data_IF_684057321862
#
_entry.id   IF_684057321862
#
_cell.length_a   1.000
_cell.length_b   1.000
_cell.length_c   1.000
_cell.angle_alpha   90.00
_cell.angle_beta   90.00
_cell.angle_gamma   90.00
#
_symmetry.space_group_name_H-M   'P 1'
#
loop_
_entity.id
_entity.type
_entity.pdbx_description
1 polymer ?
#
# COMPACT_ATOMS: atom_id res chain seq x y z
N UNK A 1 -5.10 -6.94 6.07
CA UNK A 1 -5.21 -5.76 5.98
C UNK A 1 -4.42 -4.53 4.95
N UNK A 2 -4.05 -4.97 3.73
CA UNK A 2 -3.81 -4.43 2.52
C UNK A 2 -5.56 -4.60 1.58
N UNK A 3 -5.90 -3.53 1.55
CA UNK A 3 -7.22 -3.72 0.43
C UNK A 3 -7.49 -2.96 -0.61
N UNK A 4 -8.26 -3.68 -1.64
CA UNK A 4 -8.47 -2.76 -2.91
C UNK A 4 -9.95 -2.82 -3.00
N UNK A 5 -10.40 -1.60 -2.76
CA UNK A 5 -12.13 -1.46 -2.74
C UNK A 5 -12.52 -0.81 -3.93
N UNK A 6 -13.64 -1.07 -5.03
CA UNK A 6 -14.12 -0.58 -5.97
C UNK A 6 -14.78 0.62 -6.23
N UNK A 7 -14.75 1.66 -6.48
CA UNK A 7 -15.23 2.75 -6.34
C UNK A 7 -16.02 3.06 -7.77
N UNK A 8 -15.84 2.62 -8.99
CA UNK A 8 -16.25 3.16 -9.97
C UNK A 8 -15.48 2.59 -11.47
N UNK A 9 -16.30 2.88 -12.37
CA UNK A 9 -15.84 2.53 -13.68
C UNK A 9 -16.39 3.07 -14.76
N UNK A 10 -16.04 3.63 -15.94
CA UNK A 10 -16.61 4.24 -17.10
C UNK A 10 -16.38 3.25 -17.82
N UNK A 11 -17.42 3.16 -19.16
CA UNK A 11 -17.34 1.99 -19.98
C UNK A 11 -18.25 2.75 -21.19
N UNK A 12 -16.98 4.12 -21.88
CA UNK A 12 -17.59 4.33 -23.04
C UNK A 12 -16.99 4.03 -23.94
N UNK A 13 -17.41 3.80 -24.99
CA UNK A 13 -17.08 2.96 -26.54
C UNK A 13 -15.66 3.57 -27.13
N UNK A 14 -14.84 4.81 -26.41
CA UNK A 14 -13.97 5.54 -26.72
C UNK A 14 -12.83 5.22 -25.36
N UNK A 15 -13.05 5.21 -24.32
CA UNK A 15 -12.35 4.70 -23.54
C UNK A 15 -13.05 4.40 -22.03
N UNK A 16 -12.27 3.37 -21.53
CA UNK A 16 -12.67 2.63 -20.37
C UNK A 16 -11.48 2.84 -19.34
N UNK A 17 -12.40 3.01 -17.91
CA UNK A 17 -11.31 3.48 -16.85
C UNK A 17 -11.83 3.33 -15.60
N UNK A 18 -11.05 2.61 -14.54
CA UNK A 18 -11.13 1.62 -13.16
C UNK A 18 -11.01 3.17 -12.44
N UNK A 19 -11.62 3.36 -11.55
CA UNK A 19 -11.27 3.95 -9.79
C UNK A 19 -11.82 3.05 -8.83
N UNK A 20 -10.23 2.98 -8.35
CA UNK A 20 -10.41 2.11 -6.83
C UNK A 20 -9.70 2.95 -5.73
N UNK A 21 -10.32 2.59 -4.86
CA UNK A 21 -9.33 2.96 -3.64
C UNK A 21 -8.77 1.72 -2.77
N UNK A 22 -7.19 2.45 -2.88
CA UNK A 22 -6.01 1.23 -2.23
C UNK A 22 -5.80 1.82 -0.86
N UNK A 23 -6.07 0.56 0.02
CA UNK A 23 -5.79 1.04 1.65
C UNK A 23 -4.15 -0.05 1.85
N UNK A 24 -3.31 0.18 1.58
CA UNK A 24 -2.08 0.09 2.37
C UNK A 24 -0.81 0.35 2.82
N UNK A 25 0.25 0.32 3.26
CA UNK A 25 1.21 0.92 4.02
C UNK A 25 2.32 1.87 3.00
N UNK A 26 2.28 2.90 3.27
CA UNK A 26 2.74 4.17 3.00
C UNK A 26 4.37 4.12 1.88
N UNK A 27 4.83 2.90 1.99
CA UNK A 27 5.82 2.63 1.08
C UNK A 27 5.39 1.67 0.66
N UNK A 28 4.36 1.22 0.26
CA UNK A 28 3.73 -0.17 -1.06
C UNK A 28 3.29 1.41 -1.89
N UNK A 29 2.36 2.15 -1.52
CA UNK A 29 1.68 3.77 -2.53
C UNK A 29 3.07 4.05 -2.98
N UNK A 30 3.96 3.95 -2.63
CA UNK A 30 5.30 4.88 -3.47
C UNK A 30 5.69 3.80 -4.69
N UNK A 31 5.86 2.49 -4.50
CA UNK A 31 5.71 1.66 -5.35
C UNK A 31 5.18 1.28 -6.19
N UNK A 32 3.46 1.85 -6.48
CA UNK A 32 2.56 1.79 -7.37
C UNK A 32 2.64 2.60 -7.57
N UNK A 33 3.42 2.28 -9.28
CA UNK A 33 3.17 3.49 -10.48
C UNK A 33 2.62 2.76 -11.59
N UNK A 34 0.94 3.11 -11.31
CA UNK A 34 0.27 2.84 -12.70
C UNK A 34 0.27 4.40 -13.37
N UNK A 35 0.97 3.78 -14.27
CA UNK A 35 0.93 5.11 -16.05
C UNK A 35 0.51 6.65 -15.53
N UNK A 36 1.39 7.44 -16.55
CA UNK A 36 1.36 8.94 -16.63
C UNK A 36 -0.18 9.54 -16.47
N UNK A 37 -1.14 9.16 -16.55
CA UNK A 37 -2.57 9.81 -16.83
C UNK A 37 -3.59 9.49 -15.87
N UNK A 38 -2.54 9.26 -14.17
CA UNK A 38 -3.32 8.76 -13.13
C UNK A 38 -3.76 10.24 -12.36
N UNK A 39 -5.19 10.36 -12.22
CA UNK A 39 -5.61 11.62 -11.21
C UNK A 39 -5.09 11.14 -9.74
N UNK A 40 -4.17 11.39 -9.06
CA UNK A 40 -3.75 10.79 -7.51
C UNK A 40 -4.95 11.83 -6.90
N UNK A 41 -5.84 11.11 -6.50
CA UNK A 41 -6.84 12.28 -5.49
C UNK A 41 -6.49 11.64 -3.61
N UNK A 42 -5.14 11.81 -3.48
CA UNK A 42 -4.78 11.45 -2.23
C UNK A 42 -5.73 12.19 -0.69
N UNK A 43 -6.33 11.40 -0.27
CA UNK A 43 -6.81 11.67 1.10
C UNK A 43 -6.16 10.47 2.28
N UNK A 44 -5.81 11.38 3.08
CA UNK A 44 -5.21 11.04 4.40
C UNK A 44 -5.92 10.59 5.20
N UNK A 45 -6.60 9.56 5.56
CA UNK A 45 -7.79 9.04 6.65
C UNK A 45 -6.21 8.73 7.43
N UNK A 46 -6.33 10.14 8.81
CA UNK A 46 -5.28 9.89 9.96
C UNK A 46 -6.00 9.73 10.84
N UNK A 47 -7.74 8.72 10.64
CA UNK A 47 -8.73 8.56 11.97
C UNK A 47 -8.80 7.95 12.50
N UNK A 48 -7.87 6.60 12.09
CA UNK A 48 -7.60 5.43 13.01
C UNK A 48 -6.25 5.04 13.86
N UNK A 49 -6.00 5.43 14.84
CA UNK A 49 -4.84 4.50 15.68
C UNK A 49 -4.47 3.68 15.82
N UNK A 50 -5.07 2.90 14.87
CA UNK A 50 -4.75 0.91 14.33
C UNK A 50 -4.07 0.64 13.43
N UNK A 51 -3.63 2.15 12.77
CA UNK A 51 -3.34 2.47 11.55
C UNK A 51 -1.77 1.71 10.83
N UNK A 52 -1.46 1.11 11.48
CA UNK A 52 0.20 0.18 11.55
C UNK A 52 0.49 -1.01 10.60
N UNK A 53 1.07 -1.24 9.81
CA UNK A 53 1.25 -2.05 9.06
C UNK A 53 2.20 -3.02 10.13
N UNK A 54 1.66 -4.43 10.51
CA UNK A 54 3.11 -4.96 10.69
C UNK A 54 2.88 -6.59 9.67
N UNK A 55 3.62 -7.14 9.14
CA UNK A 55 3.60 -8.12 8.14
C UNK A 55 3.76 -9.56 9.24
N UNK A 56 2.56 -10.39 8.75
CA UNK A 56 2.53 -11.91 8.85
C UNK A 56 4.04 -12.59 9.42
N UNK A 57 4.92 -12.03 8.13
CA UNK A 57 5.87 -13.07 8.52
C UNK A 57 6.96 -11.76 8.17
N UNK A 58 8.03 -12.14 8.37
CA UNK A 58 9.43 -10.78 8.20
C UNK A 58 10.22 -11.72 7.17
N UNK A 59 10.25 -11.62 5.97
CA UNK A 59 11.02 -12.63 4.86
C UNK A 59 12.45 -12.15 4.67
N UNK A 60 13.00 -13.56 4.73
CA UNK A 60 14.60 -13.42 3.87
C UNK A 60 14.89 -12.53 2.94
N UNK A 61 15.78 -12.05 2.34
CA UNK A 61 16.13 -11.61 1.05
C UNK A 61 16.59 -12.50 0.03
N UNK A 62 15.87 -12.71 -0.88
CA UNK A 62 15.72 -13.48 -1.99
C UNK A 62 17.90 -12.96 -2.57
N UNK A 63 17.73 -14.20 -3.32
CA UNK A 63 19.42 -14.15 -4.45
C UNK A 63 19.37 -12.86 -4.97
N UNK A 64 17.96 -12.46 -5.42
CA UNK A 64 17.39 -10.80 -6.48
C UNK A 64 17.75 -9.47 -5.27
N UNK A 65 18.49 -8.62 -5.66
CA UNK A 65 18.69 -7.42 -4.95
C UNK A 65 17.30 -6.34 -4.87
N UNK A 66 16.20 -6.74 -5.81
CA UNK A 66 15.04 -6.51 -5.85
C UNK A 66 13.49 -7.82 -5.21
N UNK A 67 13.75 -8.56 -4.90
CA UNK A 67 12.84 -8.94 -4.23
C UNK A 67 13.21 -9.87 -2.85
N UNK A 68 11.86 -10.37 -2.28
CA UNK A 68 11.60 -11.02 -0.92
C UNK A 68 11.83 -12.63 -1.29
N UNK A 69 12.65 -13.44 -0.48
CA UNK A 69 12.11 -14.73 -0.87
C UNK A 69 11.08 -15.27 -0.11
N UNK A 70 10.53 -16.55 -0.22
CA UNK A 70 9.17 -16.67 0.67
C UNK A 70 9.67 -17.31 2.34
N UNK A 71 10.78 -17.78 2.24
CA UNK A 71 11.31 -18.02 3.26
C UNK A 71 11.65 -16.99 4.51
N UNK A 72 10.43 -17.31 5.58
CA UNK A 72 11.18 -15.95 6.96
C UNK A 72 12.27 -16.42 7.78
N UNK A 73 12.58 -15.33 8.21
CA UNK A 73 13.40 -15.16 9.16
C UNK A 73 12.96 -16.15 10.82
N UNK A 74 13.77 -16.81 11.51
CA UNK A 74 13.76 -17.86 12.14
C UNK A 74 12.48 -17.09 13.28
N UNK A 75 12.20 -18.32 13.53
CA UNK A 75 10.76 -17.92 14.31
C UNK A 75 11.14 -17.07 15.85
N UNK A 76 12.09 -17.02 16.13
CA UNK A 76 12.52 -16.09 17.52
C UNK A 76 13.07 -14.81 17.01
N UNK A 77 13.54 -14.62 15.80
CA UNK A 77 13.66 -13.54 15.59
C UNK A 77 12.41 -12.68 15.33
N UNK A 78 11.53 -13.33 14.44
CA UNK A 78 10.37 -12.97 14.21
C UNK A 78 9.20 -12.38 15.27
N UNK A 79 9.32 -12.61 16.62
CA UNK A 79 8.41 -12.21 17.46
C UNK A 79 9.45 -11.10 18.41
N UNK A 80 10.47 -11.37 18.31
CA UNK A 80 11.36 -10.49 18.96
C UNK A 80 11.10 -8.79 17.56
N UNK A 81 11.40 -9.06 16.31
CA UNK A 81 11.07 -8.17 15.36
C UNK A 81 9.75 -7.21 16.04
N UNK A 82 8.91 -8.13 15.68
CA UNK A 82 7.12 -7.71 15.56
C UNK A 82 7.00 -6.42 17.00
N UNK A 83 7.77 -7.15 18.13
CA UNK A 83 7.45 -6.29 19.07
C UNK A 83 8.77 -5.28 19.13
N UNK A 84 10.13 -5.03 18.59
CA UNK A 84 10.50 -4.15 19.02
C UNK A 84 9.91 -3.25 17.71
N UNK A 85 9.44 -3.96 16.70
CA UNK A 85 8.65 -3.20 15.34
C UNK A 85 7.28 -1.87 16.40
N UNK A 86 6.61 -2.69 16.65
CA UNK A 86 5.38 -2.44 17.61
C UNK A 86 6.02 -1.07 18.48
N UNK A 87 6.90 -1.00 19.34
CA UNK A 87 7.37 -0.36 20.31
C UNK A 87 7.93 1.12 19.74
N UNK A 88 8.80 0.95 18.30
CA UNK A 88 9.01 2.06 17.69
C UNK A 88 7.73 2.70 17.05
N UNK A 89 7.01 2.01 16.38
CA UNK A 89 5.92 2.05 15.72
C UNK A 89 4.80 3.14 17.06
N UNK A 90 4.78 2.75 18.17
CA UNK A 90 4.06 3.49 19.26
C UNK A 90 4.67 4.93 19.57
N UNK A 91 5.93 5.02 19.64
CA UNK A 91 6.56 6.10 19.46
C UNK A 91 6.42 7.31 18.68
N UNK A 92 6.62 6.71 17.75
CA UNK A 92 5.99 7.88 16.49
C UNK A 92 4.92 8.28 16.34
N UNK A 93 3.72 7.53 16.70
CA UNK A 93 2.72 8.25 16.85
C UNK A 93 2.51 8.89 17.79
N UNK A 94 3.24 8.44 18.91
CA UNK A 94 3.14 9.65 20.13
C UNK A 94 3.74 10.50 20.00
N UNK A 95 4.93 10.57 19.44
CA UNK A 95 5.40 12.27 19.00
C UNK A 95 4.47 12.69 17.82
N UNK A 96 3.81 12.20 16.70
CA UNK A 96 3.33 12.87 15.76
C UNK A 96 1.73 13.80 16.81
N UNK A 97 1.35 12.53 18.01
CA UNK A 97 0.31 13.33 19.06
C UNK A 97 0.99 14.91 19.47
N UNK A 98 1.73 14.01 20.03
CA UNK A 98 2.71 15.37 20.71
C UNK A 98 3.07 16.85 20.15
N UNK A 99 3.29 16.48 18.63
CA UNK A 99 3.52 17.78 17.31
C UNK A 99 2.38 18.14 17.53
N UNK A 100 1.53 18.01 17.29
CA UNK A 100 -0.27 18.28 17.41
C UNK A 100 -0.68 18.97 18.24
N UNK A 101 -0.42 18.53 19.50
CA UNK A 101 -0.49 19.41 20.80
C UNK A 101 0.24 20.72 20.86
N UNK A 102 1.69 20.61 20.29
CA UNK A 102 2.04 21.48 20.49
C UNK A 102 1.84 22.60 19.32
N UNK A 103 1.22 22.31 18.20
CA UNK A 103 0.41 23.84 17.44
C UNK A 103 1.36 23.65 16.28
N UNK A 104 2.29 22.39 16.14
CA UNK A 104 2.82 21.84 14.80
C UNK A 104 1.68 22.09 13.37
N UNK A 105 1.74 22.34 12.29
CA UNK A 105 0.89 21.98 11.28
C UNK A 105 0.96 20.29 10.65
N UNK A 106 -0.18 20.14 10.14
CA UNK A 106 0.01 18.64 10.22
C UNK A 106 0.57 17.93 9.11
N UNK A 107 1.20 18.60 8.10
CA UNK A 107 1.76 18.30 7.32
C UNK A 107 3.07 18.11 7.53
N UNK A 108 3.29 18.39 8.28
CA UNK A 108 5.25 18.71 9.12
C UNK A 108 4.86 17.71 10.02
N UNK A 109 4.41 17.37 10.89
CA UNK A 109 3.81 16.38 12.21
C UNK A 109 4.08 14.67 11.23
N UNK A 110 3.08 14.98 10.18
CA UNK A 110 2.88 13.41 9.52
C UNK A 110 4.35 12.75 9.07
N UNK A 111 5.82 13.89 8.64
CA UNK A 111 6.98 13.69 8.47
C UNK A 111 7.48 12.49 9.66
N UNK A 112 7.10 12.19 10.81
CA UNK A 112 7.68 11.35 12.10
C UNK A 112 6.94 10.30 11.83
N UNK A 113 5.84 10.35 11.07
CA UNK A 113 5.56 8.50 11.19
C UNK A 113 5.70 7.35 10.37
N UNK A 114 5.74 6.59 10.89
CA UNK A 114 6.29 5.11 10.08
C UNK A 114 6.16 5.19 8.51
N UNK A 115 6.40 4.67 8.00
CA UNK A 115 6.51 4.10 6.44
C UNK A 115 5.60 3.01 6.84
N UNK A 116 5.22 1.92 7.91
CA UNK A 116 4.97 1.13 7.65
C UNK A 116 2.87 1.60 7.75
N UNK A 117 2.72 2.92 8.01
CA UNK A 117 1.55 3.75 8.41
C UNK A 117 0.52 3.53 7.12
N UNK A 118 -0.72 2.94 7.37
CA UNK A 118 -1.58 2.61 6.30
C UNK A 118 -2.28 3.78 6.07
N UNK A 119 -2.36 4.04 4.94
CA UNK A 119 -3.07 5.19 3.86
C UNK A 119 -4.14 4.71 3.36
N UNK A 120 -4.59 5.21 3.00
CA UNK A 120 -5.65 5.46 1.95
C UNK A 120 -5.61 6.03 0.56
N UNK A 121 -5.82 5.67 -0.80
CA UNK A 121 -5.15 6.61 -1.83
C UNK A 121 -6.65 6.27 -3.28
N UNK A 122 -7.21 7.24 -3.81
CA UNK A 122 -7.99 6.75 -4.81
C UNK A 122 -7.44 6.75 -6.21
N UNK A 123 -7.26 5.73 -6.80
CA UNK A 123 -6.23 6.00 -8.16
C UNK A 123 -7.61 5.10 -9.11
N UNK A 124 -7.35 6.51 -10.14
CA UNK A 124 -8.15 5.96 -11.24
C UNK A 124 -6.83 5.91 -12.57
N UNK A 125 -6.74 5.05 -13.79
CA UNK A 125 -6.63 4.86 -14.22
C UNK A 125 -7.29 4.18 -15.94
N UNK A 126 -7.03 4.22 -16.82
CA UNK A 126 -6.96 3.51 -18.17
C UNK A 126 -7.04 1.61 -17.66
N UNK A 127 -7.91 1.16 -18.63
CA UNK A 127 -8.03 -0.49 -18.91
C UNK A 127 -6.51 -1.01 -19.09
N UNK A 128 -5.90 -0.56 -20.34
CA UNK A 128 -4.97 -0.59 -20.49
C UNK A 128 -3.44 -0.51 -20.03
N UNK A 129 -3.56 0.70 -18.89
CA UNK A 129 -2.55 0.74 -17.85
C UNK A 129 -2.66 -0.04 -16.62
N UNK A 130 -3.92 -0.51 -16.38
CA UNK A 130 -4.48 -1.42 -15.01
C UNK A 130 -3.73 -2.97 -15.86
N UNK A 131 -4.11 -3.39 -16.36
CA UNK A 131 -3.31 -4.73 -17.67
C UNK A 131 -1.75 -4.91 -17.76
N UNK A 132 -1.37 -3.43 -18.02
CA UNK A 132 -0.03 -3.14 -18.14
C UNK A 132 0.67 -3.39 -16.51
N UNK A 133 -0.36 -3.13 -15.46
CA UNK A 133 0.23 -2.95 -13.83
C UNK A 133 0.26 -4.36 -13.30
N UNK A 134 -1.10 -4.99 -13.75
CA UNK A 134 -0.89 -6.75 -13.20
C UNK A 134 -0.02 -7.51 -13.85
N UNK A 135 0.19 -7.29 -15.91
CA UNK A 135 1.59 -8.06 -16.11
C UNK A 135 2.97 -7.92 -15.44
N UNK A 136 3.28 -6.57 -14.80
CA UNK A 136 4.29 -6.53 -14.44
C UNK A 136 4.31 -6.50 -13.11
N UNK A 137 3.29 -6.67 -12.45
CA UNK A 137 3.25 -6.81 -10.92
C UNK A 137 3.11 -8.56 -10.82
N UNK A 138 2.47 -9.42 -11.85
CA UNK A 138 3.11 -10.98 -11.90
C UNK A 138 4.34 -11.26 -11.73
N UNK A 139 5.40 -10.70 -12.11
CA UNK A 139 6.80 -11.19 -12.00
C UNK A 139 7.21 -11.69 -10.63
N UNK A 140 7.82 -13.05 -10.85
CA UNK A 140 8.18 -13.37 -8.94
C UNK A 140 9.26 -12.32 -8.42
N UNK A 141 9.80 -11.84 -9.02
CA UNK A 141 10.85 -10.62 -8.38
C UNK A 141 9.79 -9.23 -7.82
N UNK A 142 8.44 -9.32 -7.76
CA UNK A 142 7.90 -8.25 -7.27
C UNK A 142 7.26 -8.96 -6.23
N UNK A 143 7.12 -7.59 -5.17
CA UNK A 143 6.77 -7.76 -3.65
C UNK A 143 5.48 -8.55 -3.26
N UNK A 144 5.61 -9.04 -2.77
CA UNK A 144 4.16 -10.02 -2.52
C UNK A 144 2.83 -9.25 -2.65
N UNK A 145 2.86 -8.12 -1.52
CA UNK A 145 1.85 -7.40 -0.97
C UNK A 145 1.25 -6.67 -2.44
N UNK A 146 2.13 -6.02 -3.07
CA UNK A 146 2.20 -5.62 -4.59
C UNK A 146 1.11 -6.92 -5.46
N UNK A 147 1.74 -8.04 -5.70
CA UNK A 147 0.81 -9.40 -6.33
C UNK A 147 -0.48 -9.39 -5.53
N UNK A 148 -0.86 -9.36 -4.08
CA UNK A 148 -2.30 -9.05 -4.02
C UNK A 148 -2.82 -8.27 -4.17
N UNK A 149 -2.49 -6.76 -4.51
CA UNK A 149 -3.16 -5.80 -4.84
C UNK A 149 -3.59 -5.97 -6.28
N UNK A 150 -2.58 -6.48 -7.21
CA UNK A 150 -2.73 -6.50 -8.74
C UNK A 150 -3.82 -7.90 -9.02
N UNK A 151 -3.96 -8.65 -8.00
CA UNK A 151 -4.68 -9.90 -8.27
C UNK A 151 -6.23 -9.18 -7.79
N UNK A 152 -6.13 -8.62 -6.53
CA UNK A 152 -8.03 -7.88 -6.44
C UNK A 152 -8.47 -7.39 -7.47
N UNK A 153 -7.35 -6.26 -8.09
CA UNK A 153 -7.89 -5.11 -9.00
C UNK A 153 -8.54 -6.26 -10.68
N UNK A 154 -7.35 -7.14 -10.55
CA UNK A 154 -7.55 -8.41 -12.04
C UNK A 154 -9.14 -8.55 -11.60
N UNK A 155 -9.23 -9.00 -10.21
CA UNK A 155 -10.72 -9.77 -9.98
C UNK A 155 -11.70 -8.68 -10.20
N UNK A 156 -11.65 -7.33 -10.03
CA UNK A 156 -12.70 -6.43 -10.19
C UNK A 156 -12.79 -6.09 -11.57
N UNK A 157 -11.43 -6.28 -12.59
CA UNK A 157 -11.41 -5.74 -13.89
C UNK A 157 -12.37 -7.00 -14.40
N UNK A 158 -12.48 -8.00 -14.33
CA UNK A 158 -12.99 -9.18 -14.68
C UNK A 158 -14.78 -9.41 -14.01
N UNK A 159 -15.25 -8.36 -12.91
CA UNK A 159 -16.38 -8.56 -12.55
C UNK A 159 -17.01 -7.82 -13.27
N UNK A 160 -16.38 -6.48 -13.75
CA UNK A 160 -17.01 -5.16 -13.88
C UNK A 160 -17.06 -4.87 -15.81
N UNK A 161 -15.78 -5.26 -16.33
CA UNK A 161 -15.65 -5.19 -17.77
C UNK A 161 -15.61 -6.38 -17.98
N UNK A 162 -17.17 -6.39 -19.52
CA UNK A 162 -17.07 -7.84 -19.81
C UNK A 162 -17.18 -7.62 -21.45
#
# INVERSE_FOLDING_TARGET
MIKVKYIGHSDDSKKQELLVKITCPSYLRSQIEVCNSSTLNRTFNLKDTNNIYIPEKYRNTSYSKKGSSDEAVCVEHQEALKQEVREHHEAGIKLYEDMLVMGVCKEQAIGVLPQDTIVDFWMTADLEDWVDFILESSTIKTQYEIQHISLEIQDIINSKFK
#
